data_IF_594735639006
#
_entry.id   IF_594735639006
#
_cell.length_a   1.000
_cell.length_b   1.000
_cell.length_c   1.000
_cell.angle_alpha   90.00
_cell.angle_beta   90.00
_cell.angle_gamma   90.00
#
_symmetry.space_group_name_H-M   'P 1'
#
loop_
_entity.id
_entity.type
_entity.pdbx_description
1 polymer ?
#
# COMPACT_ATOMS: atom_id res chain seq x y z
N UNK A 1 17.58 -35.93 -0.68
CA UNK A 1 16.72 -34.57 -0.87
C UNK A 1 15.69 -34.92 -1.34
N UNK A 2 15.01 -35.67 -2.61
CA UNK A 2 13.68 -35.70 -3.04
C UNK A 2 12.62 -36.32 -2.72
N UNK A 3 13.19 -37.40 -1.56
CA UNK A 3 11.61 -37.49 -0.63
C UNK A 3 11.56 -36.24 0.92
N UNK A 4 12.21 -35.55 1.24
CA UNK A 4 11.88 -34.72 1.93
C UNK A 4 11.18 -33.49 1.11
N UNK A 5 10.78 -33.57 -0.41
CA UNK A 5 10.16 -32.21 -0.71
C UNK A 5 8.83 -32.88 -0.81
N UNK A 6 9.02 -34.29 -1.02
CA UNK A 6 7.23 -34.81 -1.58
C UNK A 6 6.57 -34.73 -0.33
N UNK A 7 7.49 -35.25 1.17
CA UNK A 7 6.84 -34.76 2.64
C UNK A 7 5.74 -33.26 3.10
N UNK A 8 6.61 -32.57 2.49
CA UNK A 8 6.39 -30.93 2.54
C UNK A 8 5.63 -30.41 1.87
N UNK A 9 5.32 -30.48 0.58
CA UNK A 9 4.03 -30.88 -0.52
C UNK A 9 2.99 -31.42 -0.01
N UNK A 10 3.22 -32.83 0.62
CA UNK A 10 2.23 -33.06 0.96
C UNK A 10 1.09 -33.03 2.26
N UNK A 11 2.02 -31.99 3.25
CA UNK A 11 1.70 -31.46 4.80
C UNK A 11 0.78 -30.32 3.94
N UNK A 12 1.54 -29.51 3.06
CA UNK A 12 0.71 -28.06 2.81
C UNK A 12 -0.34 -28.66 2.21
N UNK A 13 -0.71 -29.48 0.86
CA UNK A 13 -1.48 -30.20 0.80
C UNK A 13 -2.57 -30.42 1.40
N UNK A 14 -2.45 -31.40 2.83
CA UNK A 14 -3.07 -31.75 3.32
C UNK A 14 -3.80 -30.87 4.31
N UNK A 15 -2.95 -29.61 4.84
CA UNK A 15 -3.31 -28.10 5.63
C UNK A 15 -3.97 -27.42 4.63
N UNK A 16 -4.13 -27.85 3.24
CA UNK A 16 -5.12 -26.44 2.38
C UNK A 16 -6.39 -27.28 2.39
N UNK A 17 -6.23 -28.85 2.33
CA UNK A 17 -7.53 -29.66 2.42
C UNK A 17 -8.23 -29.55 3.76
N UNK A 18 -7.78 -29.18 4.71
CA UNK A 18 -8.44 -29.27 6.03
C UNK A 18 -8.94 -28.00 6.40
N UNK A 19 -8.51 -27.06 5.73
CA UNK A 19 -8.75 -25.50 5.63
C UNK A 19 -9.77 -25.66 5.00
N UNK A 20 -10.09 -26.06 3.77
CA UNK A 20 -11.06 -25.91 2.85
C UNK A 20 -12.26 -27.36 3.43
N UNK A 21 -12.43 -27.89 3.93
CA UNK A 21 -12.98 -28.70 4.56
C UNK A 21 -13.93 -28.26 5.61
N UNK A 22 -13.14 -27.09 6.55
CA UNK A 22 -13.77 -26.40 7.58
C UNK A 22 -14.47 -25.67 7.19
N UNK A 23 -14.23 -24.70 5.91
CA UNK A 23 -15.41 -24.10 5.11
C UNK A 23 -16.15 -24.20 4.83
N UNK A 24 -16.55 -25.96 4.37
CA UNK A 24 -17.71 -25.80 4.08
C UNK A 24 -18.61 -26.61 5.17
N UNK A 25 -18.34 -26.77 6.20
CA UNK A 25 -19.47 -27.13 7.16
C UNK A 25 -19.97 -26.19 8.27
N UNK A 26 -19.65 -24.85 7.84
CA UNK A 26 -20.20 -23.33 8.68
C UNK A 26 -21.79 -22.87 8.01
N UNK A 27 -22.24 -23.97 7.18
CA UNK A 27 -23.41 -23.55 6.86
C UNK A 27 -24.83 -24.05 7.45
N UNK A 28 -25.54 -22.62 7.95
CA UNK A 28 -26.23 -22.83 9.02
C UNK A 28 -26.83 -22.58 10.33
N UNK A 29 -26.83 -21.42 11.09
CA UNK A 29 -27.29 -21.27 12.04
C UNK A 29 -27.63 -19.33 11.79
N UNK A 30 -28.94 -19.60 12.01
CA UNK A 30 -29.74 -18.49 12.21
C UNK A 30 -29.41 -17.87 13.27
N UNK A 31 -29.22 -16.64 12.70
CA UNK A 31 -28.99 -15.59 13.96
C UNK A 31 -29.77 -14.12 14.05
N UNK A 32 -30.69 -14.00 15.07
CA UNK A 32 -31.42 -13.01 15.01
C UNK A 32 -30.71 -11.49 15.43
N UNK A 33 -31.30 -10.73 14.00
CA UNK A 33 -31.13 -9.64 13.64
C UNK A 33 -31.65 -8.43 15.13
N UNK A 34 -30.18 -7.75 15.71
CA UNK A 34 -30.66 -6.47 15.88
C UNK A 34 -30.25 -5.74 15.02
N UNK A 35 -30.85 -4.60 14.76
CA UNK A 35 -30.34 -3.67 14.24
C UNK A 35 -29.14 -2.58 14.22
N UNK A 36 -28.84 -2.90 13.87
CA UNK A 36 -26.99 -2.01 14.29
C UNK A 36 -26.97 -0.92 12.58
N UNK A 37 -27.39 0.03 14.38
CA UNK A 37 -27.47 1.70 13.45
C UNK A 37 -26.35 1.97 12.19
N UNK A 38 -26.77 2.42 11.15
CA UNK A 38 -25.93 2.32 10.14
C UNK A 38 -25.16 3.77 10.34
N UNK A 39 -23.77 3.67 10.76
CA UNK A 39 -23.00 5.02 10.29
C UNK A 39 -22.97 5.03 8.69
N UNK A 40 -23.91 4.96 7.86
CA UNK A 40 -23.91 5.74 6.82
C UNK A 40 -23.05 7.11 7.09
N UNK A 41 -22.00 7.56 6.84
CA UNK A 41 -21.83 9.02 6.63
C UNK A 41 -22.24 9.25 5.20
N UNK A 42 -23.32 10.43 5.48
CA UNK A 42 -23.77 10.93 4.33
C UNK A 42 -22.38 11.69 3.60
N UNK A 43 -21.89 11.23 3.08
CA UNK A 43 -21.30 12.14 1.61
C UNK A 43 -22.12 12.99 1.12
N UNK A 44 -21.41 14.22 2.01
CA UNK A 44 -21.99 15.46 1.61
C UNK A 44 -21.68 15.54 -0.13
N UNK A 45 -22.69 15.75 -1.14
CA UNK A 45 -22.99 15.89 -2.62
C UNK A 45 -22.59 17.20 -2.98
N UNK A 46 -22.15 18.15 -1.92
CA UNK A 46 -21.58 19.49 -1.94
C UNK A 46 -20.47 19.63 -2.95
N UNK A 47 -20.69 20.21 -3.82
CA UNK A 47 -19.36 20.06 -4.52
C UNK A 47 -18.40 21.37 -4.06
N UNK A 48 -17.00 21.24 -3.50
CA UNK A 48 -15.95 22.27 -2.46
C UNK A 48 -15.47 23.20 -3.66
N UNK A 49 -16.69 23.90 -4.23
CA UNK A 49 -16.23 25.02 -5.27
C UNK A 49 -15.44 26.23 -4.69
N UNK A 50 -15.10 26.06 -3.71
CA UNK A 50 -14.71 27.10 -2.55
C UNK A 50 -13.53 27.10 -2.30
N UNK A 51 -11.96 26.03 -2.36
CA UNK A 51 -11.26 26.39 -1.50
C UNK A 51 -10.59 27.24 -2.42
N UNK A 52 -10.61 28.45 -1.57
CA UNK A 52 -9.79 29.96 -1.93
C UNK A 52 -8.45 30.05 -1.54
N UNK A 53 -7.79 28.77 -0.73
CA UNK A 53 -6.62 29.21 -0.14
C UNK A 53 -5.79 27.55 -0.24
N UNK A 54 -5.26 26.95 -1.30
CA UNK A 54 -4.68 25.35 -0.62
C UNK A 54 -3.68 25.81 0.31
N UNK A 55 -2.85 27.16 0.27
CA UNK A 55 -2.12 27.55 1.42
C UNK A 55 -2.03 26.94 2.32
N UNK A 56 -3.54 27.23 3.04
CA UNK A 56 -4.04 26.64 4.40
C UNK A 56 -4.03 25.01 4.49
N UNK A 57 -4.46 24.60 3.01
CA UNK A 57 -4.90 23.26 3.64
C UNK A 57 -3.86 22.41 3.54
N UNK A 58 -2.61 22.58 2.56
CA UNK A 58 -1.33 21.76 2.95
C UNK A 58 -0.72 22.22 4.33
N UNK A 59 -0.17 23.76 5.18
CA UNK A 59 -0.50 23.77 5.95
C UNK A 59 -1.02 23.30 7.09
N UNK A 60 -2.28 22.44 7.04
CA UNK A 60 -3.11 21.65 7.71
C UNK A 60 -2.64 20.67 8.28
N UNK A 61 -2.23 19.73 6.46
CA UNK A 61 -1.85 18.84 6.21
C UNK A 61 -0.71 18.51 6.85
N UNK A 62 0.37 19.20 6.64
CA UNK A 62 1.80 19.13 7.57
C UNK A 62 1.53 19.41 8.86
N UNK A 63 0.52 19.98 9.42
CA UNK A 63 0.58 20.03 11.11
C UNK A 63 -0.39 18.97 11.80
N UNK A 64 -1.24 17.89 11.04
CA UNK A 64 -0.87 16.73 11.99
C UNK A 64 -0.05 15.39 11.17
N UNK A 65 1.02 15.37 11.09
CA UNK A 65 1.86 14.45 10.74
C UNK A 65 2.58 14.67 12.00
N UNK A 66 2.55 13.24 12.81
CA UNK A 66 3.61 12.83 14.39
C UNK A 66 4.16 11.95 14.18
N UNK A 67 4.49 11.83 15.42
CA UNK A 67 4.82 10.33 15.32
C UNK A 67 4.11 9.19 15.70
N UNK A 68 3.25 9.00 15.33
CA UNK A 68 1.80 7.96 15.66
C UNK A 68 0.74 7.80 14.50
N UNK A 69 0.77 9.05 13.44
CA UNK A 69 0.30 8.63 12.28
C UNK A 69 0.42 10.21 11.57
N UNK A 70 0.09 10.06 10.02
CA UNK A 70 0.13 11.50 8.96
C UNK A 70 -1.23 12.21 8.83
N UNK A 71 -1.92 11.42 9.77
CA UNK A 71 -3.52 12.22 9.56
C UNK A 71 -3.95 11.79 10.73
N UNK A 72 -5.06 12.62 11.25
CA UNK A 72 -6.49 11.98 11.81
C UNK A 72 -7.62 12.10 11.42
N UNK A 73 -8.20 11.00 11.05
CA UNK A 73 -9.61 10.78 10.89
C UNK A 73 -10.49 11.76 11.16
N UNK A 74 -10.61 12.48 9.88
CA UNK A 74 -11.77 14.12 10.00
C UNK A 74 -12.11 14.10 8.90
N UNK A 75 -13.64 14.97 8.50
CA UNK A 75 -13.82 15.88 7.32
C UNK A 75 -12.48 16.44 6.31
N UNK A 76 -11.42 16.47 7.14
CA UNK A 76 -10.11 17.20 6.64
C UNK A 76 -9.89 16.25 5.60
N UNK A 77 -9.83 14.86 5.78
CA UNK A 77 -8.68 13.97 5.04
C UNK A 77 -9.75 14.05 3.78
N UNK A 78 -11.06 14.17 3.46
CA UNK A 78 -11.69 14.28 2.25
C UNK A 78 -11.34 15.83 1.44
N UNK A 79 -11.38 16.45 2.62
CA UNK A 79 -11.07 18.22 1.48
C UNK A 79 -9.61 18.02 1.11
N UNK A 80 -8.41 17.34 2.23
CA UNK A 80 -7.01 17.08 1.62
C UNK A 80 -6.92 16.49 -0.14
N UNK A 81 -7.50 15.04 0.48
CA UNK A 81 -7.81 14.58 -1.05
C UNK A 81 -8.64 15.36 -2.52
N UNK A 82 -9.46 16.16 -2.17
CA UNK A 82 -10.23 16.92 -3.20
C UNK A 82 -9.16 17.99 -3.24
N UNK A 83 -8.37 18.71 -2.54
CA UNK A 83 -7.16 19.76 -3.07
C UNK A 83 -6.30 19.15 -3.62
N UNK A 84 -5.63 18.07 -3.56
CA UNK A 84 -4.94 17.08 -4.53
C UNK A 84 -5.45 16.45 -5.62
N UNK A 85 -6.53 16.50 -5.58
CA UNK A 85 -7.29 15.96 -7.20
C UNK A 85 -6.90 17.31 -7.99
N UNK A 86 -7.37 18.54 -7.36
CA UNK A 86 -8.09 19.95 -7.90
C UNK A 86 -6.96 21.26 -8.25
N UNK A 87 -6.29 21.36 -7.07
CA UNK A 87 -5.15 21.89 -7.08
C UNK A 87 -4.16 22.59 -8.58
N UNK A 88 -4.06 23.85 -8.74
CA UNK A 88 -3.65 23.80 -10.24
C UNK A 88 -2.08 23.43 -9.90
N UNK A 89 -1.57 22.31 -10.98
CA UNK A 89 -0.15 22.36 -11.35
C UNK A 89 0.64 23.61 -11.47
N UNK A 90 1.66 24.40 -10.71
CA UNK A 90 2.33 25.62 -10.95
C UNK A 90 3.78 24.92 -11.37
N UNK A 91 4.10 23.73 -11.34
CA UNK A 91 5.71 23.48 -11.51
C UNK A 91 5.93 21.69 -12.07
N UNK A 92 5.94 21.32 -12.64
CA UNK A 92 6.53 19.65 -13.16
C UNK A 92 8.25 19.39 -13.55
N UNK A 93 8.66 18.45 -12.45
CA UNK A 93 10.03 18.05 -12.62
C UNK A 93 9.50 16.57 -12.96
N UNK A 94 11.14 16.10 -13.64
CA UNK A 94 11.45 14.15 -13.68
C UNK A 94 11.95 14.25 -12.36
N UNK A 95 11.37 13.06 -11.99
CA UNK A 95 12.75 12.78 -10.93
C UNK A 95 12.97 11.16 -11.13
N UNK A 96 14.49 11.48 -11.25
CA UNK A 96 15.38 10.60 -11.71
C UNK A 96 15.99 9.40 -10.47
N UNK A 97 15.47 9.76 -9.52
CA UNK A 97 16.13 8.86 -8.65
C UNK A 97 15.03 7.60 -8.87
N UNK A 98 15.40 6.59 -8.26
CA UNK A 98 14.60 5.23 -8.82
C UNK A 98 14.53 4.25 -9.71
N UNK A 99 13.42 3.35 -9.82
CA UNK A 99 13.33 2.72 -10.91
C UNK A 99 11.96 2.93 -12.05
N UNK A 100 10.68 3.84 -11.47
CA UNK A 100 9.94 4.16 -11.71
C UNK A 100 9.74 5.26 -12.57
N UNK A 101 8.94 5.78 -13.14
CA UNK A 101 8.65 7.06 -14.30
C UNK A 101 8.02 7.90 -13.45
N UNK A 102 8.43 8.60 -12.90
CA UNK A 102 8.06 9.33 -12.26
C UNK A 102 7.91 11.10 -11.76
N UNK A 103 7.05 12.03 -11.85
CA UNK A 103 7.18 13.54 -11.70
C UNK A 103 7.50 13.66 -10.22
N UNK A 104 7.87 15.07 -10.27
CA UNK A 104 7.28 15.71 -8.78
C UNK A 104 7.10 17.14 -9.13
N UNK A 105 5.49 17.51 -8.61
CA UNK A 105 4.83 18.34 -9.29
C UNK A 105 4.65 19.42 -8.00
N UNK A 106 4.35 20.53 -7.77
CA UNK A 106 4.22 21.26 -7.32
C UNK A 106 3.03 22.22 -8.05
N UNK A 107 2.09 21.57 -6.53
CA UNK A 107 0.74 22.53 -6.92
C UNK A 107 0.53 23.67 -6.39
N UNK A 108 -0.71 24.55 -6.51
CA UNK A 108 -1.25 25.95 -6.16
C UNK A 108 -0.84 25.97 -4.93
N UNK A 109 -0.39 27.22 -4.38
CA UNK A 109 0.17 26.95 -2.72
C UNK A 109 0.69 26.14 -1.90
N UNK A 110 2.16 25.61 -3.16
CA UNK A 110 3.27 25.30 -2.75
C UNK A 110 3.22 23.40 -2.58
N UNK A 111 2.54 23.25 -2.64
CA UNK A 111 2.62 21.71 -1.95
C UNK A 111 3.26 21.07 -3.01
N UNK A 112 4.55 20.09 -2.95
CA UNK A 112 4.79 19.55 -3.48
C UNK A 112 4.13 17.67 -3.60
N UNK A 113 4.16 17.27 -4.58
CA UNK A 113 3.84 16.02 -4.55
C UNK A 113 4.07 15.08 -5.39
N UNK A 114 4.20 13.31 -5.36
CA UNK A 114 4.73 12.81 -6.36
C UNK A 114 3.67 12.47 -7.45
N UNK A 115 3.78 12.41 -8.75
CA UNK A 115 2.90 12.03 -9.62
C UNK A 115 3.49 10.58 -10.10
N UNK A 116 2.99 9.34 -10.02
CA UNK A 116 3.11 8.24 -10.75
C UNK A 116 2.06 7.68 -11.98
N UNK A 117 2.56 8.02 -13.05
CA UNK A 117 1.43 7.91 -14.04
C UNK A 117 1.40 6.27 -14.71
N UNK A 118 0.21 5.99 -15.22
CA UNK A 118 -0.08 5.22 -15.37
C UNK A 118 0.45 4.79 -16.98
N UNK A 119 2.00 3.52 -16.88
CA UNK A 119 2.13 3.32 -18.74
C UNK A 119 1.35 2.38 -18.97
N UNK A 120 0.90 2.92 -19.90
CA UNK A 120 0.30 1.55 -20.84
C UNK A 120 1.52 1.56 -22.35
N UNK A 121 1.92 0.42 -22.68
CA UNK A 121 2.51 -0.32 -23.73
C UNK A 121 2.00 0.27 -25.53
N UNK A 122 2.80 0.83 -25.59
CA UNK A 122 1.83 1.59 -27.32
C UNK A 122 1.88 0.08 -27.95
N UNK A 123 2.38 -0.46 -27.71
CA UNK A 123 2.90 -2.02 -29.40
C UNK A 123 1.22 -3.10 -28.45
N UNK A 124 1.16 -3.10 -27.34
CA UNK A 124 0.27 -4.46 -26.77
C UNK A 124 -1.22 -3.75 -26.45
N UNK A 125 -0.96 -2.37 -26.56
CA UNK A 125 -2.22 -1.62 -25.45
C UNK A 125 -2.55 -2.21 -24.11
N UNK A 126 -1.62 -3.07 -23.43
CA UNK A 126 -2.08 -3.72 -22.00
C UNK A 126 -0.72 -2.88 -21.25
N UNK A 127 -1.24 -3.12 -20.01
CA UNK A 127 -0.43 -2.43 -18.89
C UNK A 127 0.29 -4.13 -18.42
N UNK A 128 1.47 -3.99 -18.11
CA UNK A 128 2.08 -5.23 -17.66
C UNK A 128 2.30 -6.13 -16.31
N UNK A 129 1.55 -6.77 -16.10
CA UNK A 129 0.92 -7.39 -15.36
C UNK A 129 2.13 -7.75 -14.06
N UNK A 130 2.88 -8.09 -14.79
CA UNK A 130 4.34 -9.04 -14.08
C UNK A 130 5.30 -8.27 -12.87
N UNK A 131 5.22 -8.51 -11.50
CA UNK A 131 5.43 -7.89 -10.40
C UNK A 131 6.94 -7.85 -10.61
N UNK A 132 7.36 -8.92 -11.20
CA UNK A 132 8.90 -9.02 -11.06
C UNK A 132 10.17 -8.38 -12.13
N UNK A 133 8.70 -7.93 -13.67
CA UNK A 133 9.66 -7.23 -14.50
C UNK A 133 9.28 -6.27 -14.95
N UNK A 134 7.80 -5.39 -14.58
CA UNK A 134 6.65 -4.37 -14.79
C UNK A 134 6.94 -3.60 -14.13
N UNK A 135 5.82 -2.88 -15.02
CA UNK A 135 6.01 -1.12 -14.50
C UNK A 135 5.18 -1.20 -13.37
N UNK A 136 5.31 -0.05 -12.44
CA UNK A 136 4.71 0.11 -11.42
C UNK A 136 2.96 0.71 -11.63
N UNK A 137 2.02 0.45 -10.73
CA UNK A 137 0.89 0.62 -11.42
C UNK A 137 0.44 1.16 -10.32
N UNK A 138 -0.33 2.47 -10.76
CA UNK A 138 -0.26 4.00 -9.93
C UNK A 138 -1.86 3.90 -8.86
N UNK A 139 -2.93 2.48 -9.32
CA UNK A 139 -4.06 2.37 -8.89
C UNK A 139 -3.89 1.70 -7.54
N UNK A 140 -2.39 0.60 -7.87
CA UNK A 140 -2.34 0.12 -6.53
C UNK A 140 -1.80 0.55 -5.19
N UNK A 141 -1.29 2.08 -5.70
CA UNK A 141 -0.29 3.23 -4.59
C UNK A 141 -2.02 3.79 -3.96
N UNK A 142 -3.17 4.05 -4.79
CA UNK A 142 -4.69 4.13 -4.22
C UNK A 142 -5.27 3.47 -3.42
N UNK A 143 -5.10 2.39 -3.97
CA UNK A 143 -5.43 0.88 -3.69
C UNK A 143 -5.31 0.95 -1.70
N UNK A 144 -3.43 0.49 -1.92
CA UNK A 144 -2.41 0.69 -0.39
C UNK A 144 -3.31 1.92 0.55
N UNK A 145 -3.03 3.18 -0.27
CA UNK A 145 -3.90 4.46 0.72
C UNK A 145 -5.19 3.95 1.54
N UNK A 146 -6.20 3.59 0.35
CA UNK A 146 -7.05 3.28 1.32
C UNK A 146 -7.46 2.16 1.82
N UNK A 147 -6.58 1.02 1.55
CA UNK A 147 -6.73 -0.20 2.92
C UNK A 147 -6.29 0.65 4.09
N UNK A 148 -5.43 1.08 3.73
CA UNK A 148 -4.71 1.82 5.43
C UNK A 148 -5.55 3.14 6.11
N UNK A 149 -6.07 3.56 5.37
CA UNK A 149 -7.39 4.15 6.06
C UNK A 149 -8.68 3.44 6.53
N UNK A 150 -8.62 2.15 5.74
CA UNK A 150 -9.93 1.73 6.37
C UNK A 150 -9.47 0.89 7.89
N UNK A 151 -8.39 0.34 7.41
CA UNK A 151 -7.89 -0.01 8.84
C UNK A 151 -7.32 0.88 9.59
N UNK A 152 -7.67 1.90 9.49
CA UNK A 152 -7.43 3.18 10.98
C UNK A 152 -6.20 3.24 10.92
N UNK A 153 -4.95 3.20 10.10
CA UNK A 153 -3.68 2.94 10.79
C UNK A 153 -2.60 4.16 10.36
N UNK A 154 -3.17 5.02 9.10
CA UNK A 154 -2.73 6.42 9.23
C UNK A 154 -1.75 6.58 9.28
N UNK A 155 -0.45 5.87 8.30
CA UNK A 155 0.68 5.44 8.10
C UNK A 155 1.28 5.57 6.86
N UNK A 156 0.51 5.35 6.15
CA UNK A 156 0.52 5.99 4.48
C UNK A 156 0.16 7.71 4.54
N UNK A 157 1.15 8.41 2.96
CA UNK A 157 1.01 9.82 2.48
C UNK A 157 -0.63 9.59 1.98
N UNK A 158 -0.82 10.58 2.03
CA UNK A 158 -2.28 11.31 1.42
C UNK A 158 -2.53 10.46 -0.11
N UNK A 159 -3.08 9.74 -0.67
CA UNK A 159 -2.87 9.32 -2.02
C UNK A 159 -4.17 9.21 -2.56
N UNK A 160 -3.84 9.45 -4.08
CA UNK A 160 -5.19 9.63 -4.98
C UNK A 160 -5.15 9.95 -6.37
N UNK A 161 -6.41 8.98 -7.00
CA UNK A 161 -6.09 9.30 -8.50
C UNK A 161 -6.38 10.62 -9.42
N UNK A 162 -6.02 11.17 -10.29
CA UNK A 162 -5.78 12.38 -10.91
C UNK A 162 -5.54 11.88 -12.25
N UNK A 163 -6.48 12.59 -13.47
CA UNK A 163 -6.11 12.95 -14.65
C UNK A 163 -5.83 14.13 -15.07
N UNK A 164 -4.59 14.47 -15.62
CA UNK A 164 -3.98 15.47 -16.14
C UNK A 164 -3.79 15.75 -17.96
N UNK A 165 -4.06 16.93 -18.27
CA UNK A 165 -3.69 17.51 -19.63
C UNK A 165 -2.47 17.60 -19.75
N UNK A 166 -1.61 16.67 -20.72
CA UNK A 166 0.06 17.33 -21.14
C UNK A 166 -0.58 19.12 -21.16
N UNK A 167 -1.03 19.14 -22.52
CA UNK A 167 -0.98 20.12 -23.32
C UNK A 167 -1.34 21.50 -22.08
N UNK A 168 -2.86 20.92 -21.68
CA UNK A 168 -2.98 22.36 -20.92
C UNK A 168 -2.58 22.80 -19.31
N UNK A 169 -2.20 21.23 -18.34
CA UNK A 169 -1.62 21.24 -17.78
C UNK A 169 -0.28 21.12 -16.92
N UNK A 170 0.76 19.99 -17.64
CA UNK A 170 2.02 20.07 -17.89
C UNK A 170 2.85 20.78 -18.81
N UNK A 171 2.64 20.90 -19.75
CA UNK A 171 3.52 21.21 -20.74
C UNK A 171 4.06 23.09 -20.46
N UNK A 172 3.04 23.58 -20.46
CA UNK A 172 3.09 24.89 -19.87
C UNK A 172 3.83 25.29 -18.59
N UNK A 173 4.13 24.46 -17.71
CA UNK A 173 5.09 24.19 -16.45
C UNK A 173 6.30 23.51 -16.08
N UNK A 174 6.24 22.46 -17.24
CA UNK A 174 7.33 21.57 -17.40
C UNK A 174 8.82 21.81 -17.50
N UNK A 175 9.93 21.08 -16.66
CA UNK A 175 11.29 21.29 -16.58
C UNK A 175 11.40 20.91 -17.64
N UNK A 176 12.95 21.14 -19.04
CA UNK A 176 13.40 20.89 -20.24
C UNK A 176 13.56 19.75 -19.51
N UNK A 177 14.07 18.85 -18.68
CA UNK A 177 14.28 17.99 -18.14
C UNK A 177 13.06 16.69 -18.84
N UNK A 178 11.82 17.12 -18.03
CA UNK A 178 10.70 16.57 -18.64
C UNK A 178 10.26 16.85 -19.96
N UNK A 179 10.23 17.72 -20.34
CA UNK A 179 10.42 18.08 -22.26
C UNK A 179 10.86 17.32 -22.88
N UNK A 180 12.06 17.12 -22.28
CA UNK A 180 13.05 15.67 -23.27
C UNK A 180 12.90 14.60 -22.84
N UNK A 181 11.77 14.27 -21.90
CA UNK A 181 11.60 13.05 -21.41
C UNK A 181 10.73 12.51 -22.63
N UNK A 182 9.49 13.14 -23.08
CA UNK A 182 8.39 12.81 -23.80
C UNK A 182 8.86 13.03 -25.43
N UNK A 183 7.83 12.24 -26.13
CA UNK A 183 7.71 12.47 -27.62
C UNK A 183 6.24 12.74 -27.74
N UNK A 184 5.84 13.79 -28.72
CA UNK A 184 4.51 14.16 -29.13
C UNK A 184 4.84 13.71 -30.52
N UNK A 185 3.67 12.51 -30.80
CA UNK A 185 3.31 11.87 -31.88
C UNK A 185 2.37 12.66 -32.86
N UNK A 186 2.62 12.77 -34.21
CA UNK A 186 1.62 13.55 -35.23
C UNK A 186 0.34 13.39 -34.50
N UNK A 187 -0.37 12.34 -34.42
CA UNK A 187 -1.86 12.44 -33.73
C UNK A 187 -2.01 13.07 -32.04
N UNK A 188 -1.10 13.89 -32.02
CA UNK A 188 -1.55 14.46 -30.62
C UNK A 188 -0.91 13.18 -29.47
N UNK A 189 -0.73 12.10 -29.27
CA UNK A 189 -0.45 10.80 -28.11
C UNK A 189 0.92 11.59 -27.96
N UNK A 190 1.31 11.94 -26.45
CA UNK A 190 2.31 11.71 -25.48
C UNK A 190 2.92 10.60 -25.16
N UNK A 191 4.04 10.33 -25.73
CA UNK A 191 4.53 9.04 -25.53
C UNK A 191 5.79 9.74 -25.04
N UNK A 192 6.19 8.36 -23.93
CA UNK A 192 7.62 8.57 -23.09
C UNK A 192 8.31 6.79 -23.45
N UNK A 193 9.92 7.10 -23.19
CA UNK A 193 10.40 6.09 -23.47
C UNK A 193 10.99 5.50 -22.19
N UNK A 194 10.54 4.24 -21.85
CA UNK A 194 11.06 4.31 -19.98
C UNK A 194 11.46 2.33 -19.96
N UNK A 195 12.01 2.23 -19.66
CA UNK A 195 12.74 0.49 -18.88
C UNK A 195 12.01 0.27 -17.34
N UNK A 196 11.20 -0.40 -17.48
CA UNK A 196 10.64 -0.98 -16.20
C UNK A 196 11.26 -1.95 -15.68
N UNK A 197 11.05 -1.83 -14.66
CA UNK A 197 12.34 -3.04 -13.62
C UNK A 197 12.63 -4.31 -14.25
N UNK A 198 13.69 -4.46 -14.18
CA UNK A 198 14.29 -5.70 -15.37
C UNK A 198 14.48 -5.83 -16.65
N UNK A 199 13.00 -4.33 -17.82
CA UNK A 199 13.02 -4.71 -18.96
C UNK A 199 13.30 -3.79 -19.67
N UNK A 200 13.70 -4.25 -21.28
CA UNK A 200 14.53 -3.52 -22.00
C UNK A 200 13.23 -2.43 -22.19
N UNK A 201 13.87 -1.05 -22.57
CA UNK A 201 13.46 -0.08 -22.43
C UNK A 201 12.08 0.12 -24.21
N UNK A 202 11.23 0.45 -23.38
CA UNK A 202 9.85 0.57 -23.96
C UNK A 202 9.22 1.82 -24.59
N UNK A 203 8.01 2.01 -25.40
CA UNK A 203 7.76 2.91 -25.76
C UNK A 203 6.06 2.74 -25.37
N UNK A 204 5.62 4.04 -24.32
CA UNK A 204 4.36 4.03 -23.32
C UNK A 204 3.87 5.51 -23.67
N UNK A 205 2.77 5.37 -23.98
CA UNK A 205 1.64 6.65 -24.60
C UNK A 205 0.56 6.65 -23.95
N UNK A 206 0.41 7.85 -23.94
CA UNK A 206 -0.69 8.50 -23.08
C UNK A 206 -2.40 8.99 -24.05
N UNK A 207 -3.06 8.02 -23.85
CA UNK A 207 -4.26 8.54 -25.13
C UNK A 207 -4.57 10.27 -24.64
N UNK A 208 -4.64 10.69 -26.29
CA UNK A 208 -5.07 12.34 -26.50
C UNK A 208 -4.26 13.06 -25.36
N UNK A 209 -3.61 12.54 -25.34
CA UNK A 209 -2.58 13.92 -24.47
C UNK A 209 -3.07 13.50 -22.85
N UNK A 210 -3.91 12.69 -22.06
CA UNK A 210 -4.21 12.20 -21.51
C UNK A 210 -3.73 11.58 -20.37
N UNK A 211 -3.22 12.07 -19.26
CA UNK A 211 -2.19 11.44 -18.15
C UNK A 211 -3.00 11.09 -17.03
N UNK A 212 -3.55 9.28 -16.65
CA UNK A 212 -3.65 9.15 -15.37
C UNK A 212 -2.82 8.87 -15.10
N UNK A 213 -2.83 8.91 -13.78
CA UNK A 213 -1.73 8.57 -12.61
C UNK A 213 -1.98 8.70 -10.91
N UNK A 214 -1.38 8.46 -9.41
CA UNK A 214 -1.64 8.29 -8.44
C UNK A 214 -0.53 10.06 -8.33
N UNK A 215 -1.34 10.54 -7.77
CA UNK A 215 -1.01 11.86 -6.74
C UNK A 215 -0.75 11.39 -5.52
N UNK A 216 0.47 11.49 -4.71
CA UNK A 216 1.01 10.95 -3.65
C UNK A 216 1.58 11.93 -3.35
N UNK A 217 0.98 12.60 -1.53
CA UNK A 217 1.68 13.48 -0.79
C UNK A 217 2.67 13.67 -0.95
N UNK A 218 4.08 14.66 -0.78
CA UNK A 218 4.96 14.78 -0.46
C UNK A 218 5.61 15.02 0.80
N UNK A 219 5.88 13.87 1.96
CA UNK A 219 6.52 14.29 3.04
C UNK A 219 7.77 15.06 2.80
N UNK A 220 7.95 16.13 3.68
CA UNK A 220 9.62 16.67 3.46
C UNK A 220 10.51 16.19 3.95
N UNK A 221 11.86 15.88 3.06
CA UNK A 221 12.80 14.61 4.54
C UNK A 221 13.39 15.32 5.63
N UNK A 222 13.30 16.52 5.95
CA UNK A 222 13.43 16.90 7.12
C UNK A 222 12.77 16.28 8.17
N UNK A 223 11.40 15.42 7.96
CA UNK A 223 10.48 14.88 9.20
C UNK A 223 10.96 13.57 9.03
N UNK A 224 11.61 12.89 7.94
CA UNK A 224 11.61 11.74 7.54
C UNK A 224 13.40 11.53 7.31
N UNK A 225 13.93 10.59 8.72
CA UNK A 225 15.14 10.09 8.73
C UNK A 225 14.70 8.46 7.81
N UNK A 226 15.00 8.65 7.01
CA UNK A 226 15.95 7.03 6.12
C UNK A 226 16.29 5.87 7.01
N UNK A 227 15.81 4.61 6.67
CA UNK A 227 16.24 3.60 7.25
C UNK A 227 17.76 3.17 7.83
N UNK A 228 18.09 3.09 8.72
CA UNK A 228 19.52 2.50 9.37
C UNK A 228 19.99 1.75 8.46
N UNK A 229 21.13 1.81 7.83
CA UNK A 229 21.16 0.22 6.96
C UNK A 229 21.66 -0.96 8.32
N UNK A 230 20.67 -2.15 7.93
CA UNK A 230 20.42 -2.78 8.78
C UNK A 230 19.25 -3.70 9.35
N UNK A 231 18.06 -2.76 8.82
CA UNK A 231 16.64 -3.93 8.69
C UNK A 231 16.46 -5.06 8.23
N UNK A 232 16.80 -6.04 8.52
CA UNK A 232 15.49 -7.14 7.93
C UNK A 232 15.08 -6.78 7.37
N UNK A 233 15.25 -6.46 5.92
CA UNK A 233 14.28 -6.31 4.91
C UNK A 233 12.76 -6.90 5.16
N UNK A 234 12.13 -6.57 5.12
CA UNK A 234 10.31 -7.25 4.64
C UNK A 234 10.37 -7.00 3.22
N UNK A 235 11.21 -6.26 2.70
CA UNK A 235 10.93 -6.58 1.00
C UNK A 235 11.79 -7.53 0.41
N UNK A 236 10.77 -8.69 -0.65
CA UNK A 236 10.91 -9.85 -1.47
C UNK A 236 12.36 -9.17 -2.12
N UNK A 237 12.46 -8.29 -2.55
CA UNK A 237 13.35 -7.72 -3.25
C UNK A 237 15.14 -8.20 -2.74
N UNK A 238 14.72 -7.54 -1.43
CA UNK A 238 16.41 -7.55 -0.99
C UNK A 238 16.69 -8.63 -0.14
N UNK A 239 15.24 -9.35 -0.35
CA UNK A 239 14.80 -11.55 0.06
C UNK A 239 16.33 -11.80 -0.96
N UNK A 240 15.71 -11.61 -2.39
CA UNK A 240 15.80 -11.99 -3.45
C UNK A 240 17.48 -11.70 -4.12
N UNK A 241 17.96 -10.33 -3.51
CA UNK A 241 19.46 -10.03 -3.71
C UNK A 241 20.36 -10.29 -2.77
N UNK A 242 19.71 -10.36 -1.61
CA UNK A 242 21.04 -11.01 -1.26
C UNK A 242 20.85 -12.53 -0.14
N UNK A 243 20.20 -13.20 -1.68
CA UNK A 243 20.62 -14.81 -1.86
C UNK A 243 21.13 -15.16 -0.52
N UNK A 244 20.28 -16.48 0.10
CA UNK A 244 20.92 -16.91 0.76
C UNK A 244 21.02 -17.12 1.69
N UNK A 245 21.09 -16.32 2.73
CA UNK A 245 20.84 -16.17 4.36
C UNK A 245 19.42 -15.66 4.82
N UNK A 246 19.03 -14.68 4.37
CA UNK A 246 17.85 -14.31 4.75
C UNK A 246 16.45 -15.73 4.43
N UNK A 247 16.71 -15.97 3.32
CA UNK A 247 15.76 -17.16 2.86
C UNK A 247 15.94 -19.07 3.62
N UNK A 248 16.99 -18.59 4.71
CA UNK A 248 17.20 -19.73 5.97
C UNK A 248 16.30 -19.27 6.74
N UNK A 249 16.65 -17.85 7.38
CA UNK A 249 15.47 -17.35 8.37
C UNK A 249 14.22 -17.44 8.39
N UNK A 250 13.59 -17.53 7.14
CA UNK A 250 12.18 -17.61 6.66
C UNK A 250 11.49 -19.20 6.09
N UNK A 251 12.67 -20.38 6.50
CA UNK A 251 11.89 -21.23 6.08
C UNK A 251 11.70 -22.74 7.54
N UNK A 252 11.76 -21.23 8.76
CA UNK A 252 11.20 -21.97 9.99
C UNK A 252 9.84 -22.09 9.89
N UNK A 253 9.48 -23.15 10.61
CA UNK A 253 8.47 -23.62 10.61
C UNK A 253 7.37 -22.77 11.64
N UNK A 254 5.82 -23.19 11.73
CA UNK A 254 5.41 -21.95 12.94
C UNK A 254 6.10 -22.67 14.20
N UNK A 255 5.76 -21.39 15.16
CA UNK A 255 6.31 -21.44 16.28
C UNK A 255 8.40 -21.37 16.40
N UNK A 256 8.80 -21.90 15.44
CA UNK A 256 10.54 -21.13 15.57
C UNK A 256 10.48 -19.98 15.77
N UNK A 257 10.96 -19.15 16.81
CA UNK A 257 10.55 -17.91 17.39
C UNK A 257 12.16 -16.72 16.69
N UNK A 258 12.22 -17.17 16.21
CA UNK A 258 14.10 -16.66 15.41
C UNK A 258 13.43 -15.06 14.76
N UNK A 259 12.59 -14.93 13.83
CA UNK A 259 12.39 -13.77 13.71
C UNK A 259 11.95 -12.80 15.05
N UNK A 260 10.66 -12.95 15.58
CA UNK A 260 10.77 -12.58 16.82
C UNK A 260 11.72 -12.30 17.93
N UNK A 261 12.75 -13.17 18.38
CA UNK A 261 13.90 -12.99 18.92
C UNK A 261 14.74 -11.70 18.37
N UNK A 262 15.17 -12.11 17.09
CA UNK A 262 16.20 -11.12 16.40
C UNK A 262 15.35 -9.62 16.43
N UNK A 263 13.88 -9.84 16.42
CA UNK A 263 13.17 -8.10 16.69
C UNK A 263 13.52 -8.01 17.89
N UNK A 264 13.08 -8.46 19.05
CA UNK A 264 12.84 -8.18 20.31
C UNK A 264 14.26 -8.33 20.63
N UNK A 265 15.54 -8.69 20.71
CA UNK A 265 16.82 -8.27 20.65
C UNK A 265 17.42 -7.37 20.24
N UNK A 266 17.11 -6.75 18.58
CA UNK A 266 17.49 -5.42 18.04
C UNK A 266 17.17 -4.11 18.81
N UNK A 267 17.98 -3.74 19.78
CA UNK A 267 17.58 -2.22 20.51
C UNK A 267 16.57 -1.46 19.88
N UNK A 268 16.17 -1.33 18.41
CA UNK A 268 15.50 -0.64 17.68
C UNK A 268 13.99 -0.70 17.96
N UNK A 269 13.96 -1.81 17.68
CA UNK A 269 12.41 -3.08 17.70
C UNK A 269 12.16 -3.32 19.20
N UNK A 270 12.71 -3.05 20.88
CA UNK A 270 12.73 -3.16 21.78
C UNK A 270 11.18 -2.19 21.99
N UNK A 271 11.07 -1.69 21.29
CA UNK A 271 9.90 -0.87 21.69
C UNK A 271 8.59 -1.73 21.47
N UNK A 272 7.94 -1.76 22.14
CA UNK A 272 6.59 -2.48 21.57
C UNK A 272 5.71 -1.99 20.50
N UNK A 273 6.05 0.00 20.10
CA UNK A 273 5.01 0.57 19.47
C UNK A 273 5.81 0.29 17.64
N UNK A 274 7.18 0.14 17.77
CA UNK A 274 8.13 -0.16 16.26
C UNK A 274 7.64 -1.71 16.05
N UNK A 275 7.63 -2.49 17.27
CA UNK A 275 7.81 -3.85 16.64
C UNK A 275 6.08 -4.06 16.28
N UNK A 276 5.22 -3.48 16.74
CA UNK A 276 3.64 -3.38 16.22
C UNK A 276 3.34 -2.87 15.00
N UNK A 277 4.10 -1.91 14.20
CA UNK A 277 3.89 -0.95 13.06
C UNK A 277 4.66 -2.04 12.14
N UNK A 278 5.46 -2.98 12.53
CA UNK A 278 6.08 -3.91 11.85
C UNK A 278 4.92 -5.35 11.52
N UNK A 279 4.24 -5.72 12.22
CA UNK A 279 3.24 -6.25 12.47
C UNK A 279 2.50 -5.91 11.34
N UNK A 280 1.88 -4.33 11.46
CA UNK A 280 0.54 -4.42 10.77
C UNK A 280 1.05 -4.21 9.57
N UNK A 281 2.69 -3.54 9.42
CA UNK A 281 3.45 -3.46 7.97
C UNK A 281 3.22 -4.97 7.61
N UNK A 282 3.67 -6.03 7.75
CA UNK A 282 3.32 -7.40 7.32
C UNK A 282 2.29 -7.80 6.52
N UNK A 283 1.06 -7.20 7.69
CA UNK A 283 -0.31 -7.57 7.54
C UNK A 283 -0.85 -7.02 6.19
N UNK A 284 -0.47 -6.05 5.92
CA UNK A 284 -0.65 -4.82 4.32
C UNK A 284 -0.50 -5.26 3.33
N UNK A 285 1.33 -5.61 3.63
CA UNK A 285 2.10 -6.14 2.60
C UNK A 285 1.55 -7.49 1.79
N UNK A 286 1.09 -8.29 3.37
CA UNK A 286 0.34 -9.42 2.68
C UNK A 286 -0.56 -9.35 1.71
N UNK A 287 -1.55 -8.57 2.30
CA UNK A 287 -3.20 -8.04 1.97
C UNK A 287 -2.87 -8.00 0.27
N UNK A 288 -1.91 -6.74 0.05
CA UNK A 288 -1.49 -5.81 -0.90
C UNK A 288 -0.47 -6.82 -2.23
N UNK A 289 -0.02 -8.10 -1.35
CA UNK A 289 0.99 -8.51 -2.08
C UNK A 289 2.53 -7.79 -3.03
N UNK A 290 2.64 -7.33 -1.87
CA UNK A 290 3.77 -6.24 -1.70
C UNK A 290 4.96 -6.38 -1.47
N UNK A 291 5.61 -7.14 -2.43
CA UNK A 291 7.42 -7.61 -2.18
C UNK A 291 8.49 -6.43 -2.42
N UNK A 292 7.62 -5.00 -2.45
CA UNK A 292 8.77 -4.18 -2.93
C UNK A 292 9.07 -3.10 -1.43
N UNK A 293 7.53 -3.66 -0.96
CA UNK A 293 7.28 -2.21 0.23
C UNK A 293 8.59 -1.90 1.06
N UNK A 294 8.67 -0.45 0.65
CA UNK A 294 9.86 0.51 1.49
C UNK A 294 9.19 1.38 2.60
N UNK A 295 9.96 1.38 3.44
CA UNK A 295 9.21 2.06 4.78
C UNK A 295 10.44 3.02 5.38
N UNK A 296 10.36 4.44 5.64
CA UNK A 296 10.73 5.72 6.18
C UNK A 296 10.23 6.11 7.45
N UNK A 297 11.25 5.92 8.56
CA UNK A 297 10.51 6.33 9.59
C UNK A 297 10.33 8.00 9.90
N UNK A 298 9.20 8.39 10.61
CA UNK A 298 9.42 9.84 10.82
C UNK A 298 10.37 10.09 12.06
N UNK A 299 11.08 11.17 12.34
CA UNK A 299 11.52 10.85 13.64
C UNK A 299 11.02 12.67 13.86
N UNK A 300 10.54 12.41 14.58
CA UNK A 300 10.58 13.55 16.07
C UNK A 300 11.58 13.17 17.01
N UNK A 301 12.06 14.74 17.81
CA UNK A 301 12.98 14.07 18.61
C UNK A 301 12.88 13.22 19.95
N UNK A 302 11.75 12.26 19.84
CA UNK A 302 10.86 11.14 20.92
C UNK A 302 11.94 9.55 20.71
N UNK A 303 11.86 8.60 21.37
CA UNK A 303 12.08 7.35 21.55
C UNK A 303 10.88 6.53 20.48
N UNK A 304 9.69 7.50 19.91
CA UNK A 304 9.03 6.55 19.31
C UNK A 304 9.31 7.08 17.47
N UNK A 305 9.18 5.98 16.62
CA UNK A 305 9.15 6.40 15.35
C UNK A 305 8.17 5.78 14.32
N UNK A 306 6.97 6.35 13.87
CA UNK A 306 6.22 6.27 12.58
C UNK A 306 7.24 5.66 11.58
N UNK A 307 6.61 4.36 11.23
CA UNK A 307 6.84 3.74 9.82
C UNK A 307 5.85 3.83 9.19
N UNK A 308 6.34 5.05 8.10
CA UNK A 308 5.53 5.32 6.60
C UNK A 308 5.52 4.00 6.00
N UNK A 309 4.38 3.40 5.12
CA UNK A 309 4.46 3.05 4.19
C UNK A 309 4.59 3.42 3.06
N UNK A 310 4.91 3.29 2.06
CA UNK A 310 4.87 4.00 0.75
C UNK A 310 5.18 2.48 -0.45
N UNK A 311 5.31 2.99 -1.33
CA UNK A 311 5.66 2.18 -2.58
C UNK A 311 4.69 1.11 -3.04
N UNK A 312 3.67 0.80 -3.07
CA UNK A 312 2.74 0.10 -3.61
C UNK A 312 2.49 -0.24 -5.11
N UNK A 313 3.50 0.21 -5.89
CA UNK A 313 3.13 0.43 -6.84
C UNK A 313 2.91 -1.44 -7.66
N UNK A 314 4.12 -2.02 -7.13
CA UNK A 314 3.94 -3.67 -7.59
C UNK A 314 3.63 -4.14 -6.79
N UNK A 315 2.32 -4.17 -6.43
CA UNK A 315 1.61 -5.42 -5.96
C UNK A 315 0.64 -5.76 -6.59
N UNK A 316 0.32 -6.71 -5.62
CA UNK A 316 -1.22 -7.74 -6.32
C UNK A 316 -0.61 -8.62 -7.60
N UNK A 317 0.52 -8.95 -7.40
CA UNK A 317 1.10 -10.16 -7.86
C UNK A 317 0.73 -11.48 -8.16
N UNK A 318 0.57 -11.92 -8.88
CA UNK A 318 -0.10 -13.08 -9.53
C UNK A 318 0.06 -14.41 -8.17
N UNK A 319 1.38 -14.80 -7.90
CA UNK A 319 1.72 -15.38 -6.98
C UNK A 319 1.31 -15.01 -5.26
N UNK A 320 0.69 -16.28 -4.74
CA UNK A 320 0.83 -15.54 -3.35
C UNK A 320 1.41 -16.16 -2.71
N UNK A 321 2.64 -15.46 -1.62
CA UNK A 321 3.10 -15.67 -0.49
C UNK A 321 3.09 -15.81 0.54
N UNK A 322 2.75 -16.42 1.70
CA UNK A 322 2.81 -16.40 2.63
C UNK A 322 3.78 -15.84 3.74
N UNK A 323 5.11 -15.62 2.93
CA UNK A 323 5.95 -14.97 3.45
C UNK A 323 6.40 -13.75 4.22
N UNK A 324 5.30 -13.02 3.40
CA UNK A 324 5.12 -11.65 3.91
C UNK A 324 4.27 -11.45 5.45
N UNK A 325 3.32 -12.48 5.16
CA UNK A 325 2.92 -12.75 6.97
C UNK A 325 3.80 -13.48 7.86
N UNK A 326 4.92 -13.85 7.20
CA UNK A 326 6.03 -14.38 8.47
C UNK A 326 6.12 -13.78 9.65
N UNK A 327 6.52 -11.91 9.79
CA UNK A 327 6.17 -11.43 11.20
C UNK A 327 5.01 -11.60 12.00
N UNK A 328 4.20 -12.11 11.47
CA UNK A 328 2.57 -12.34 12.30
C UNK A 328 2.56 -13.86 12.59
N UNK A 329 3.06 -14.77 11.71
CA UNK A 329 2.33 -15.73 12.40
C UNK A 329 4.07 -16.88 13.11
N UNK A 330 5.05 -16.02 12.87
CA UNK A 330 5.38 -16.41 14.07
C UNK A 330 6.05 -15.71 14.97
N UNK A 331 5.42 -14.77 14.88
CA UNK A 331 5.65 -13.97 16.37
C UNK A 331 3.94 -14.30 17.33
N UNK A 332 3.06 -14.79 16.46
CA UNK A 332 1.81 -15.00 16.69
C UNK A 332 1.28 -13.36 17.70
N UNK A 333 1.97 -12.47 17.07
CA UNK A 333 1.43 -11.02 17.67
C UNK A 333 0.58 -10.63 16.48
N UNK A 334 -0.17 -9.32 16.80
CA UNK A 334 -1.25 -8.42 16.17
C UNK A 334 -1.41 -6.94 16.97
N UNK A 335 -1.09 -5.96 16.60
CA UNK A 335 -1.87 -4.87 17.37
C UNK A 335 -3.15 -5.06 17.31
N UNK A 336 -4.41 -4.39 18.60
CA UNK A 336 -5.49 -4.87 18.61
C UNK A 336 -6.26 -4.06 17.71
N UNK A 337 -5.67 -2.62 17.42
CA UNK A 337 -6.30 -2.20 16.67
C UNK A 337 -6.16 -2.42 14.71
N UNK A 338 -5.45 -3.38 14.59
CA UNK A 338 -5.55 -4.11 13.43
C UNK A 338 -6.25 -5.34 13.42
N UNK A 339 -6.06 -5.80 14.52
CA UNK A 339 -7.30 -7.17 14.81
C UNK A 339 -8.93 -6.72 14.73
N UNK A 340 -8.95 -5.69 15.57
CA UNK A 340 -10.49 -4.82 15.71
C UNK A 340 -10.61 -4.44 13.97
N UNK A 341 -9.87 -3.95 13.00
CA UNK A 341 -10.20 -3.40 11.90
C UNK A 341 -10.45 -4.55 11.06
N UNK A 342 -9.32 -5.76 11.19
CA UNK A 342 -9.83 -7.44 10.23
C UNK A 342 -11.37 -7.66 10.55
N UNK A 343 -11.28 -7.60 11.79
CA UNK A 343 -12.85 -8.29 12.31
C UNK A 343 -13.92 -7.45 11.80
N UNK A 344 -13.50 -6.12 11.91
CA UNK A 344 -14.66 -5.04 10.81
C UNK A 344 -15.00 -5.36 9.36
N UNK A 345 -14.00 -6.05 8.87
CA UNK A 345 -14.29 -6.31 7.49
C UNK A 345 -14.14 -7.78 7.09
N UNK A 346 -14.43 -8.30 7.97
CA UNK A 346 -14.37 -10.01 7.78
C UNK A 346 -15.24 -10.52 6.62
N UNK A 347 -17.01 -9.76 7.02
CA UNK A 347 -17.86 -9.65 6.05
C UNK A 347 -18.14 -9.01 4.97
N UNK A 348 -17.65 -7.75 5.10
CA UNK A 348 -18.05 -6.39 3.97
C UNK A 348 -16.66 -5.73 3.61
N UNK A 349 -15.17 -6.42 3.55
CA UNK A 349 -14.40 -5.78 2.80
C UNK A 349 -14.72 -5.45 1.24
N UNK A 350 -15.43 -6.30 0.56
CA UNK A 350 -15.85 -5.99 -1.09
C UNK A 350 -16.63 -4.72 -0.75
N UNK A 351 -17.37 -4.08 -0.26
CA UNK A 351 -18.24 -3.27 -0.53
C UNK A 351 -17.73 -2.31 0.05
N UNK A 352 -17.24 -2.24 1.60
CA UNK A 352 -16.59 -1.04 2.21
C UNK A 352 -15.22 -0.35 1.37
N UNK A 353 -14.60 -1.50 0.70
CA UNK A 353 -13.36 -0.74 -0.25
C UNK A 353 -14.00 -0.09 -1.67
N UNK A 354 -14.92 -0.65 -2.49
CA UNK A 354 -15.61 -0.16 -3.42
C UNK A 354 -16.35 1.32 -3.05
N UNK A 355 -16.80 1.05 -1.80
CA UNK A 355 -17.47 2.84 -1.54
C UNK A 355 -16.45 3.39 -1.42
N UNK A 356 -15.28 2.91 -0.49
CA UNK A 356 -14.30 3.92 0.05
C UNK A 356 -13.73 4.47 -1.57
N UNK A 357 -13.25 3.87 -2.50
CA UNK A 357 -12.81 4.28 -3.86
C UNK A 357 -14.18 4.57 -4.86
N UNK A 358 -15.40 5.17 -4.36
CA UNK A 358 -16.35 5.39 -5.32
C UNK A 358 -15.99 6.83 -6.07
N UNK A 359 -15.43 7.70 -4.92
CA UNK A 359 -14.98 9.05 -5.55
C UNK A 359 -14.13 9.70 -6.42
N UNK A 360 -13.05 8.32 -6.45
CA UNK A 360 -11.48 8.62 -7.19
C UNK A 360 -11.81 8.42 -8.56
N UNK A 361 -11.01 9.80 -9.19
CA UNK A 361 -11.45 9.65 -10.76
C UNK A 361 -10.72 8.38 -11.56
N UNK A 362 -9.91 7.55 -11.00
CA UNK A 362 -9.47 6.81 -11.45
C UNK A 362 -10.38 5.02 -11.45
N UNK A 363 -11.38 5.24 -10.63
CA UNK A 363 -12.45 4.34 -10.22
C UNK A 363 -12.76 3.62 -11.40
N UNK A 364 -13.04 2.46 -11.74
CA UNK A 364 -12.39 1.32 -10.44
C UNK A 364 -11.21 1.42 -10.65
N UNK A 365 -10.67 1.64 -9.04
CA UNK A 365 -9.15 1.59 -8.59
C UNK A 365 -8.57 0.24 -8.94
N UNK A 366 -9.61 -0.81 -8.43
CA UNK A 366 -9.22 -1.79 -8.38
C UNK A 366 -9.69 -2.62 -9.50
N UNK A 367 -9.66 -3.88 -9.63
CA UNK A 367 -10.79 -4.56 -10.55
C UNK A 367 -11.13 -5.85 -9.61
N UNK A 368 -12.74 -5.87 -9.43
CA UNK A 368 -13.09 -7.03 -8.87
C UNK A 368 -12.89 -7.97 -8.16
N UNK A 369 -11.84 -9.21 -9.21
CA UNK A 369 -10.82 -10.56 -8.77
C UNK A 369 -10.00 -9.46 -7.81
N UNK A 370 -9.41 -8.69 -7.97
CA UNK A 370 -8.75 -8.31 -7.10
C UNK A 370 -9.09 -7.60 -5.47
N UNK A 371 -9.86 -6.99 -5.54
CA UNK A 371 -10.78 -6.55 -4.40
C UNK A 371 -11.11 -8.47 -3.56
N UNK A 372 -11.45 -9.13 -4.14
CA UNK A 372 -12.04 -10.55 -3.68
C UNK A 372 -10.77 -10.99 -3.47
N UNK A 373 -9.59 -11.10 -4.10
CA UNK A 373 -8.25 -11.83 -3.35
C UNK A 373 -8.10 -11.37 -2.28
N UNK A 374 -7.82 -9.98 -2.15
CA UNK A 374 -7.44 -9.19 -0.55
C UNK A 374 -8.92 -9.41 0.15
N UNK A 375 -9.62 -9.52 -0.43
CA UNK A 375 -11.16 -9.72 0.98
C UNK A 375 -10.27 -11.60 1.40
N UNK A 376 -9.97 -12.87 0.41
CA UNK A 376 -9.67 -13.85 1.18
C UNK A 376 -8.14 -13.81 1.62
N UNK A 377 -7.37 -13.09 0.94
CA UNK A 377 -6.29 -12.79 2.42
C UNK A 377 -6.35 -12.97 3.78
N UNK A 378 -7.45 -11.63 3.36
CA UNK A 378 -7.79 -11.16 5.11
C UNK A 378 -8.23 -12.38 6.16
N UNK A 379 -9.35 -13.29 5.06
CA UNK A 379 -10.13 -14.66 6.18
C UNK A 379 -9.09 -15.07 6.22
N UNK A 380 -7.54 -15.64 5.68
CA UNK A 380 -6.00 -16.06 5.45
C UNK A 380 -5.52 -15.66 6.97
N UNK A 381 -5.37 -14.37 7.09
CA UNK A 381 -4.72 -13.42 8.34
C UNK A 381 -5.51 -13.98 9.49
N UNK A 382 -7.03 -13.61 9.36
CA UNK A 382 -7.87 -14.27 10.54
C UNK A 382 -7.63 -15.57 11.14
N UNK A 383 -7.51 -16.67 9.71
CA UNK A 383 -7.81 -17.84 10.42
C UNK A 383 -6.03 -18.22 11.06
N UNK A 384 -4.75 -17.70 10.67
CA UNK A 384 -3.82 -17.87 11.31
C UNK A 384 -3.97 -16.89 12.88
N UNK A 385 -4.71 -15.84 13.08
CA UNK A 385 -4.77 -15.39 14.23
C UNK A 385 -5.53 -16.21 15.63
N UNK A 386 -6.97 -16.87 15.02
CA UNK A 386 -7.72 -17.68 15.20
C UNK A 386 -6.21 -18.80 16.06
N UNK A 387 -5.61 -19.91 15.44
CA UNK A 387 -4.57 -20.34 15.66
C UNK A 387 -3.80 -20.19 16.10
N UNK A 388 -2.85 -18.75 16.65
CA UNK A 388 -2.20 -18.18 17.54
C UNK A 388 -3.07 -17.89 18.77
N UNK A 389 -4.26 -17.73 18.66
CA UNK A 389 -5.11 -16.88 19.91
C UNK A 389 -5.43 -18.60 20.60
N UNK A 390 -5.84 -19.93 20.47
CA UNK A 390 -5.90 -20.71 20.70
C UNK A 390 -4.64 -21.43 21.26
N UNK A 391 -3.65 -21.19 20.76
CA UNK A 391 -2.63 -21.78 21.14
C UNK A 391 -1.84 -21.17 22.31
N UNK A 392 -2.18 -19.66 22.83
CA UNK A 392 -0.71 -18.43 23.39
C UNK A 392 -2.26 -17.62 23.91
N UNK A 393 -3.83 -17.81 23.83
CA UNK A 393 -4.34 -17.03 24.53
C UNK A 393 -4.61 -15.61 23.87
N UNK A 394 -6.00 -15.00 23.94
CA UNK A 394 -6.09 -14.07 23.07
C UNK A 394 -5.25 -12.55 23.85
N UNK A 395 -4.91 -12.91 24.82
CA UNK A 395 -4.32 -11.61 25.80
C UNK A 395 -2.66 -11.56 25.39
N UNK A 396 -2.36 -12.74 25.19
CA UNK A 396 -0.91 -12.74 24.42
C UNK A 396 -0.75 -12.39 22.73
N UNK A 397 -1.54 -12.96 22.43
CA UNK A 397 -1.29 -12.73 20.57
C UNK A 397 -1.38 -10.90 20.05
N UNK A 398 -3.04 -10.51 20.94
CA UNK A 398 -2.99 -9.17 20.33
C UNK A 398 -2.64 -8.40 21.51
N UNK A 399 -1.88 -7.06 21.05
CA UNK A 399 -1.10 -6.28 21.71
C UNK A 399 -1.72 -4.55 21.75
N UNK A 400 -1.81 -4.14 23.56
CA UNK A 400 -2.16 -3.06 23.41
C UNK A 400 -1.28 -1.99 23.45
N UNK A 401 -0.60 -1.90 22.01
CA UNK A 401 0.43 -1.09 21.65
C UNK A 401 0.22 0.35 20.54
#
# INVERSE_FOLDING_TARGET
MIRYFYATVAVLTCLILILNKHVSEFGSSTFTHTPIASVTAKISKKPFDNVKNYSSVWLSMDGMINNLSIYTESSFVDEAIDALRRAKVIKADMVLDGSSYKWRLTLDGGQSVLFKPALVNLTTNERTSDCVSGCEHPEYEIAGFTLNRLFALRNMPYTTGRRLSWRNEIEPVASDSLLESVNILPDGEVCVRWACLRMMEKTYCFKKGIIEGAVIYWIERRKIEQRAQGFPATSHHEFHLRGNRLSKFFKLMPGEQTFCNVFRETPFYRSNKTFGHVLDMAVMDYLMLNYDGKHDFILQKSAISLSILIDYGLSLCSEEDSILLAPVYQCCNIRRKMYESLLRFKSNFTEAFKSATLSDPLNPVLQHQDVLAIHRRLHTVHALLDICIKKYGKEQVILDI
#
